data_IF_431169154408
#
_entry.id   IF_431169154408
#
_cell.length_a   1.000
_cell.length_b   1.000
_cell.length_c   1.000
_cell.angle_alpha   90.00
_cell.angle_beta   90.00
_cell.angle_gamma   90.00
#
_symmetry.space_group_name_H-M   'P 1'
#
loop_
_entity.id
_entity.type
_entity.pdbx_description
1 polymer ?
#
# COMPACT_ATOMS: atom_id res chain seq x y z
N UNK A 1 12.43 55.64 3.53
CA UNK A 1 11.83 54.87 2.05
C UNK A 1 11.51 53.41 2.58
N UNK A 2 10.10 53.30 2.54
CA UNK A 2 9.54 52.41 3.09
C UNK A 2 9.83 51.03 2.01
N UNK A 3 9.44 49.52 2.89
CA UNK A 3 9.08 48.58 2.14
C UNK A 3 9.43 48.20 0.83
N UNK A 4 10.51 46.76 0.42
CA UNK A 4 10.20 45.90 -0.68
C UNK A 4 10.41 44.33 0.65
N UNK A 5 8.98 43.93 1.15
CA UNK A 5 9.09 42.79 1.58
C UNK A 5 7.53 42.00 0.77
N UNK A 6 7.65 42.23 -0.33
CA UNK A 6 5.65 41.94 -0.53
C UNK A 6 5.81 41.06 -1.82
N UNK A 7 5.95 39.43 -1.93
CA UNK A 7 5.54 38.70 -2.89
C UNK A 7 6.22 37.28 -3.02
N UNK A 8 6.25 37.04 -1.46
CA UNK A 8 6.00 35.60 -1.11
C UNK A 8 5.00 34.69 -0.22
N UNK A 9 3.83 35.29 -0.71
CA UNK A 9 2.43 34.73 0.01
C UNK A 9 1.31 33.91 -1.65
N UNK A 10 1.81 34.17 -2.79
CA UNK A 10 0.62 33.53 -3.72
C UNK A 10 0.88 32.23 -4.03
N UNK A 11 1.46 31.51 -3.53
CA UNK A 11 1.93 30.09 -4.05
C UNK A 11 1.72 28.90 -2.76
N UNK A 12 1.76 29.52 -1.44
CA UNK A 12 1.57 28.69 -0.49
C UNK A 12 0.37 27.66 -0.23
N UNK A 13 -0.47 28.23 -0.96
CA UNK A 13 -1.77 27.46 -0.77
C UNK A 13 -2.36 25.75 -1.45
N UNK A 14 -1.50 25.87 -2.88
CA UNK A 14 -1.38 24.52 -3.52
C UNK A 14 -0.59 23.27 -2.79
N UNK A 15 0.48 24.22 -2.16
CA UNK A 15 1.86 23.16 -1.56
C UNK A 15 1.47 22.84 -0.58
N UNK A 16 0.67 23.60 0.74
CA UNK A 16 0.30 23.26 1.92
C UNK A 16 -0.18 22.01 1.78
N UNK A 17 -1.52 21.63 1.09
CA UNK A 17 -1.89 20.65 0.98
C UNK A 17 -1.18 19.61 0.17
N UNK A 18 -0.48 19.47 -0.96
CA UNK A 18 0.51 18.65 -1.02
C UNK A 18 1.29 17.95 -0.23
N UNK A 19 2.06 18.71 0.57
CA UNK A 19 2.83 18.37 2.09
C UNK A 19 1.99 18.11 2.86
N UNK A 20 0.94 18.51 2.91
CA UNK A 20 0.23 17.72 4.18
C UNK A 20 -0.40 16.18 3.96
N UNK A 21 -0.20 15.87 2.48
CA UNK A 21 -0.69 14.52 2.35
C UNK A 21 1.08 13.51 2.41
N UNK A 22 1.77 14.50 1.81
CA UNK A 22 3.27 14.00 1.95
C UNK A 22 3.78 13.24 3.47
N UNK A 23 2.77 14.16 4.14
CA UNK A 23 3.35 14.08 5.71
C UNK A 23 2.42 12.70 5.83
N UNK A 24 1.38 12.95 5.91
CA UNK A 24 0.61 11.84 5.85
C UNK A 24 0.47 9.84 5.62
N UNK A 25 1.23 10.21 4.23
CA UNK A 25 1.64 9.17 3.35
C UNK A 25 2.93 8.49 4.04
N UNK A 26 4.16 9.55 4.61
CA UNK A 26 5.24 9.06 5.15
C UNK A 26 4.85 8.43 6.61
N UNK A 27 4.05 9.27 7.52
CA UNK A 27 3.60 8.76 8.42
C UNK A 27 3.19 7.12 8.57
N UNK A 28 2.03 6.71 7.39
CA UNK A 28 1.29 5.45 7.51
C UNK A 28 2.46 4.80 6.95
N UNK A 29 3.35 5.24 6.50
CA UNK A 29 4.40 3.62 5.93
C UNK A 29 5.14 3.92 7.27
N UNK A 30 5.71 4.97 7.85
CA UNK A 30 6.40 4.10 9.00
C UNK A 30 5.63 3.26 10.11
N UNK A 31 4.53 3.79 10.31
CA UNK A 31 3.54 2.54 10.71
C UNK A 31 3.71 1.29 10.21
N UNK A 32 3.84 1.26 8.94
CA UNK A 32 3.58 -0.10 8.15
C UNK A 32 5.06 -0.96 8.56
N UNK A 33 6.04 -0.28 8.55
CA UNK A 33 7.28 -0.46 8.52
C UNK A 33 7.64 -1.20 10.42
N UNK A 34 7.33 -0.25 11.23
CA UNK A 34 6.82 -0.41 12.48
C UNK A 34 6.15 -2.23 13.07
N UNK A 35 4.98 -2.16 11.93
CA UNK A 35 4.47 -3.32 12.04
C UNK A 35 4.60 -4.64 11.61
N UNK A 36 5.88 -4.47 10.34
CA UNK A 36 6.52 -5.44 9.43
C UNK A 36 7.45 -6.00 10.45
N UNK A 37 8.32 -4.87 11.37
CA UNK A 37 9.38 -5.71 12.13
C UNK A 37 8.58 -6.67 13.26
N UNK A 38 7.35 -6.28 13.26
CA UNK A 38 6.93 -7.37 14.36
C UNK A 38 6.71 -8.68 13.92
N UNK A 39 7.26 -9.94 15.16
CA UNK A 39 7.21 -11.24 14.10
C UNK A 39 5.47 -11.40 14.23
N UNK A 40 5.04 -11.71 13.86
CA UNK A 40 3.61 -11.91 13.33
C UNK A 40 3.69 -13.20 12.47
N UNK A 41 1.96 -13.58 12.51
CA UNK A 41 1.85 -15.13 11.03
C UNK A 41 1.99 -14.34 9.66
N UNK A 42 2.21 -14.35 8.23
CA UNK A 42 2.89 -14.06 7.49
C UNK A 42 1.53 -13.47 6.88
N UNK A 43 0.69 -13.87 7.20
CA UNK A 43 -0.80 -13.81 6.77
C UNK A 43 -1.77 -12.52 7.22
N UNK A 44 -1.33 -12.72 8.48
CA UNK A 44 -1.43 -10.96 9.47
C UNK A 44 -1.24 -9.91 9.13
N UNK A 45 0.31 -10.00 9.32
CA UNK A 45 1.11 -9.53 8.55
C UNK A 45 1.25 -8.77 6.90
N UNK A 46 0.77 -9.50 6.19
CA UNK A 46 0.40 -9.12 4.63
C UNK A 46 -0.87 -8.32 4.85
N UNK A 47 -1.96 -9.25 5.42
CA UNK A 47 -3.41 -8.40 4.93
C UNK A 47 -3.15 -6.64 6.01
N UNK A 48 -2.55 -6.30 6.43
CA UNK A 48 -2.60 -5.20 7.86
C UNK A 48 -1.93 -4.51 6.79
N UNK A 49 -0.36 -4.85 5.80
CA UNK A 49 0.02 -3.87 5.36
C UNK A 49 -0.64 -3.76 4.05
N UNK A 50 -1.55 -4.70 3.41
CA UNK A 50 -2.00 -4.34 2.44
C UNK A 50 -3.56 -3.60 2.62
N UNK A 51 -4.09 -3.80 3.95
CA UNK A 51 -4.86 -3.04 4.12
C UNK A 51 -4.51 -1.65 4.22
N UNK A 52 -3.28 -1.12 5.18
CA UNK A 52 -2.73 0.38 4.93
C UNK A 52 -2.42 0.94 3.73
N UNK A 53 -1.91 -0.04 2.55
CA UNK A 53 -1.79 0.47 1.21
C UNK A 53 -3.23 1.04 0.96
N UNK A 54 -3.82 0.24 0.96
CA UNK A 54 -5.63 0.51 0.49
C UNK A 54 -6.12 1.88 1.27
N UNK A 55 -5.46 1.81 2.27
CA UNK A 55 -5.69 3.74 3.47
C UNK A 55 -4.90 4.17 2.15
N UNK A 56 -3.94 4.56 2.37
CA UNK A 56 -2.85 5.17 1.61
C UNK A 56 -3.58 5.79 0.07
N UNK A 57 -3.92 4.70 -0.65
CA UNK A 57 -4.28 5.13 -1.89
C UNK A 57 -5.90 6.03 -1.65
N UNK A 58 -6.79 5.53 -0.86
CA UNK A 58 -7.60 6.51 -0.15
C UNK A 58 -7.59 8.07 -0.24
N UNK A 59 -6.39 8.30 0.98
CA UNK A 59 -5.91 9.27 1.01
C UNK A 59 -5.79 9.79 0.24
N UNK A 60 -5.03 9.75 -0.93
CA UNK A 60 -4.40 10.03 -2.50
C UNK A 60 -5.90 10.53 -2.67
N UNK A 61 -6.58 9.31 -3.35
CA UNK A 61 -8.26 9.85 -3.67
C UNK A 61 -8.41 10.84 -3.14
N UNK A 62 -8.88 11.04 -2.27
CA UNK A 62 -9.87 12.03 -1.30
C UNK A 62 -9.32 13.16 -1.31
N UNK A 63 -8.18 13.22 -1.29
CA UNK A 63 -7.31 14.76 -1.56
C UNK A 63 -7.52 15.17 -2.87
N UNK A 64 -7.71 14.32 -3.57
CA UNK A 64 -7.44 14.70 -5.32
C UNK A 64 -8.70 14.84 -5.54
N UNK A 65 -9.66 14.43 -5.38
CA UNK A 65 -11.82 14.30 -5.28
C UNK A 65 -12.28 16.02 -4.84
N UNK A 66 -11.31 15.96 -3.55
CA UNK A 66 -12.11 17.29 -2.45
C UNK A 66 -11.46 18.76 -3.61
N UNK A 67 -10.53 18.21 -4.00
CA UNK A 67 -9.60 19.63 -4.88
C UNK A 67 -10.55 20.04 -6.40
N UNK A 68 -11.57 18.76 -6.99
CA UNK A 68 -12.06 18.42 -8.47
C UNK A 68 -12.82 18.74 -8.46
N UNK A 69 -14.07 18.89 -8.60
CA UNK A 69 -15.29 18.43 -9.39
C UNK A 69 -14.76 18.47 -10.92
N UNK A 70 -14.05 18.19 -11.39
CA UNK A 70 -13.63 18.25 -12.83
C UNK A 70 -12.40 17.24 -13.53
N UNK A 71 -12.10 15.98 -13.27
CA UNK A 71 -11.23 15.02 -13.24
C UNK A 71 -11.90 13.77 -13.31
N UNK A 72 -12.76 13.34 -14.61
CA UNK A 72 -12.47 11.98 -14.86
C UNK A 72 -11.24 11.01 -14.93
N UNK A 73 -10.02 11.64 -15.27
CA UNK A 73 -8.86 11.05 -15.70
C UNK A 73 -7.76 10.30 -14.75
N UNK A 74 -8.24 11.64 -13.29
CA UNK A 74 -7.61 10.91 -12.09
C UNK A 74 -8.36 9.55 -11.54
N UNK A 75 -9.51 9.75 -11.53
CA UNK A 75 -10.36 8.22 -11.21
C UNK A 75 -10.21 6.92 -11.92
N UNK A 76 -9.92 7.00 -13.13
CA UNK A 76 -9.51 6.41 -14.38
C UNK A 76 -7.93 5.86 -14.26
N UNK A 77 -7.10 6.53 -13.57
CA UNK A 77 -5.52 5.73 -13.03
C UNK A 77 -5.32 5.27 -12.15
N UNK A 78 -6.40 5.25 -10.74
CA UNK A 78 -6.19 5.02 -9.36
C UNK A 78 -7.87 3.54 -9.12
N UNK A 79 -8.32 3.58 -9.88
CA UNK A 79 -9.23 2.41 -10.05
C UNK A 79 -8.85 1.39 -10.58
N UNK A 80 -7.80 1.04 -11.81
CA UNK A 80 -7.37 -0.04 -11.87
C UNK A 80 -6.27 -0.40 -10.99
N UNK A 81 -5.80 0.42 -10.23
CA UNK A 81 -4.67 0.37 -9.08
C UNK A 81 -5.51 -0.39 -8.09
N UNK A 82 -6.49 0.45 -7.77
CA UNK A 82 -7.28 -0.39 -6.47
C UNK A 82 -7.85 -1.97 -6.56
N UNK A 83 -8.24 -2.23 -8.67
CA UNK A 83 -8.78 -3.15 -8.35
C UNK A 83 -7.90 -4.23 -8.74
N UNK A 84 -6.72 -3.83 -8.68
CA UNK A 84 -4.95 -4.46 -8.92
C UNK A 84 -4.43 -5.32 -7.65
N UNK A 85 -5.40 -4.30 -6.68
CA UNK A 85 -4.80 -4.92 -5.05
C UNK A 85 -6.08 -5.70 -4.91
N UNK A 86 -6.89 -5.29 -5.50
CA UNK A 86 -8.47 -6.43 -4.99
C UNK A 86 -8.24 -7.88 -5.78
N UNK A 87 -7.50 -8.02 -6.80
CA UNK A 87 -7.12 -9.27 -7.71
C UNK A 87 -6.07 -9.79 -7.10
N UNK A 88 -5.30 -9.23 -6.42
CA UNK A 88 -4.24 -9.89 -5.94
C UNK A 88 -4.29 -10.28 -4.39
N UNK A 89 -5.06 -9.74 -3.56
CA UNK A 89 -5.91 -9.78 -2.33
C UNK A 89 -6.27 -11.54 -2.35
N UNK A 90 -7.15 -11.36 -3.42
CA UNK A 90 -8.18 -12.52 -4.29
C UNK A 90 -7.41 -14.41 -4.90
N UNK A 91 -6.42 -13.61 -5.35
CA UNK A 91 -5.10 -14.65 -5.77
C UNK A 91 -4.33 -15.30 -4.58
N UNK A 92 -4.10 -13.98 -3.86
CA UNK A 92 -2.86 -14.63 -2.85
C UNK A 92 -3.23 -15.16 -1.89
N UNK A 93 -4.77 -14.74 -1.38
CA UNK A 93 -5.39 -15.41 -0.15
C UNK A 93 -5.62 -16.91 -0.65
N UNK A 94 -6.27 -17.45 -1.44
CA UNK A 94 -5.91 -19.16 -1.91
C UNK A 94 -4.70 -19.60 -1.96
N UNK A 95 -3.68 -18.84 -2.85
CA UNK A 95 -2.62 -19.34 -3.60
C UNK A 95 -1.55 -19.28 -2.18
N UNK A 96 -1.37 -18.56 -0.87
CA UNK A 96 -1.29 -18.69 0.33
C UNK A 96 -1.65 -19.85 0.62
N UNK A 97 -2.49 -20.49 0.95
CA UNK A 97 -3.33 -21.79 1.35
C UNK A 97 -2.75 -22.97 0.83
N UNK A 98 -2.43 -22.97 -0.56
CA UNK A 98 -2.73 -23.79 -1.36
C UNK A 98 -0.63 -24.12 -1.26
N UNK A 99 0.36 -23.21 -1.16
CA UNK A 99 1.38 -23.28 -1.36
C UNK A 99 1.77 -23.83 0.27
N UNK A 100 1.17 -23.49 1.42
CA UNK A 100 1.27 -24.31 2.71
C UNK A 100 0.83 -25.86 2.89
N UNK A 101 -0.18 -26.08 2.00
CA UNK A 101 -0.45 -27.39 1.66
C UNK A 101 0.44 -28.81 1.33
N UNK A 102 1.73 -27.55 0.04
CA UNK A 102 2.43 -28.23 -0.76
C UNK A 102 3.87 -28.63 -0.01
N UNK A 103 4.07 -27.47 0.97
CA UNK A 103 5.34 -27.62 1.84
C UNK A 103 5.26 -28.60 2.93
N UNK A 104 3.65 -28.79 3.44
CA UNK A 104 3.55 -29.64 4.62
C UNK A 104 3.63 -30.93 3.65
N UNK A 105 3.42 -31.27 2.78
CA UNK A 105 3.27 -32.50 2.06
C UNK A 105 5.03 -33.05 1.84
N UNK A 106 5.94 -31.83 1.42
CA UNK A 106 7.55 -32.19 1.75
C UNK A 106 7.86 -32.36 2.56
N UNK A 107 7.68 -31.86 3.74
CA UNK A 107 8.23 -31.79 5.09
C UNK A 107 7.82 -33.22 5.38
N UNK A 108 6.59 -33.86 5.50
CA UNK A 108 6.11 -35.07 5.82
C UNK A 108 6.76 -36.72 5.06
N UNK A 109 7.09 -36.12 3.46
CA UNK A 109 7.64 -37.34 2.74
C UNK A 109 9.30 -37.19 3.02
N UNK A 110 9.60 -38.10 3.71
CA UNK A 110 11.52 -38.67 3.75
C UNK A 110 11.73 -38.23 2.30
N UNK A 111 12.76 -37.88 2.07
CA UNK A 111 13.53 -37.95 0.66
C UNK A 111 13.53 -39.42 -0.05
N UNK A 112 12.79 -40.34 -0.63
CA UNK A 112 12.76 -41.90 -1.68
C UNK A 112 14.41 -42.08 -1.04
N UNK A 113 14.70 -43.20 -0.31
CA UNK A 113 16.33 -43.55 -0.17
C UNK A 113 15.97 -43.82 -1.63
N UNK A 114 17.27 -43.43 -1.63
CA UNK A 114 18.53 -43.49 -2.96
C UNK A 114 18.97 -45.08 -2.71
N UNK A 115 17.90 -46.10 -3.14
CA UNK A 115 17.87 -47.09 -3.26
C UNK A 115 18.54 -47.24 -4.95
N UNK A 116 19.50 -47.03 -5.41
CA UNK A 116 21.01 -47.89 -5.73
C UNK A 116 20.59 -49.36 -6.15
N UNK A 117 20.22 -49.36 -7.16
CA UNK A 117 20.32 -50.25 -7.91
C UNK A 117 21.19 -50.35 -9.27
#
# INVERSE_FOLDING_TARGET
MSAHVEDHEHFAGSNKLFTSIWVWLVVLTLIEIGLAYKPMSTLVMLSILLGLSIVKAALIVAYFMHLKFERLSLILTIVPMLVICICLLFVFFPDSFRSSDLRYKFKETPPAPAESH
#
